data_IF_633082116900
#
_entry.id   IF_633082116900
#
_cell.length_a   1.000
_cell.length_b   1.000
_cell.length_c   1.000
_cell.angle_alpha   90.00
_cell.angle_beta   90.00
_cell.angle_gamma   90.00
#
_symmetry.space_group_name_H-M   'P 1'
#
loop_
_entity.id
_entity.type
_entity.pdbx_description
1 polymer ?
#
# COMPACT_ATOMS: atom_id res chain seq x y z
N UNK A 1 -12.06 3.23 23.98
CA UNK A 1 -11.40 2.60 22.86
C UNK A 1 -11.78 2.75 21.09
N UNK A 2 -10.51 3.42 20.79
CA UNK A 2 -10.44 3.95 19.57
C UNK A 2 -10.31 2.56 18.40
N UNK A 3 -10.77 2.43 17.14
CA UNK A 3 -10.36 1.28 16.20
C UNK A 3 -9.31 1.79 15.32
N UNK A 4 -8.39 1.18 15.40
CA UNK A 4 -7.11 1.76 14.62
C UNK A 4 -7.45 1.00 13.14
N UNK A 5 -6.67 2.00 12.49
CA UNK A 5 -6.54 1.52 10.91
C UNK A 5 -5.23 1.38 10.75
N UNK A 6 -4.80 -0.01 10.80
CA UNK A 6 -3.33 -0.34 10.55
C UNK A 6 -2.81 -0.32 9.17
N UNK A 7 -3.64 -0.05 8.51
CA UNK A 7 -3.21 0.36 6.92
C UNK A 7 -3.10 1.53 7.32
N UNK A 8 -4.30 3.06 7.41
CA UNK A 8 -4.04 4.01 7.32
C UNK A 8 -2.87 4.63 8.13
N UNK A 9 -1.94 3.78 9.44
CA UNK A 9 -1.17 4.11 9.94
C UNK A 9 0.11 3.58 9.15
N UNK A 10 -0.03 2.59 8.20
CA UNK A 10 1.26 2.43 7.08
C UNK A 10 1.42 3.44 6.15
N UNK A 11 0.33 3.49 5.64
CA UNK A 11 0.30 4.70 4.60
C UNK A 11 0.90 6.24 5.13
N UNK A 12 0.25 6.45 6.26
CA UNK A 12 0.58 7.58 7.32
C UNK A 12 2.35 7.55 7.19
N UNK A 13 3.06 6.32 7.90
CA UNK A 13 4.38 6.61 8.14
C UNK A 13 4.84 6.50 6.69
N UNK A 14 5.14 5.87 5.69
CA UNK A 14 5.26 6.05 4.63
C UNK A 14 5.40 7.61 3.90
N UNK A 15 4.33 8.09 3.86
CA UNK A 15 3.78 9.72 3.43
C UNK A 15 4.66 10.52 3.79
N UNK A 16 4.84 10.26 5.37
CA UNK A 16 5.45 10.99 6.26
C UNK A 16 7.09 11.01 6.33
N UNK A 17 7.23 9.68 6.41
CA UNK A 17 9.28 9.52 5.74
C UNK A 17 9.61 9.51 4.47
N UNK A 18 8.64 9.72 3.68
CA UNK A 18 8.92 10.30 1.78
C UNK A 18 8.80 11.39 1.88
N UNK A 19 8.24 12.35 2.80
CA UNK A 19 7.80 13.99 3.08
C UNK A 19 9.47 14.33 3.36
N UNK A 20 9.58 13.27 4.64
CA UNK A 20 10.90 13.91 4.99
C UNK A 20 12.23 13.73 4.70
N UNK A 21 11.75 12.94 3.12
CA UNK A 21 13.30 12.43 2.94
C UNK A 21 14.08 11.09 3.77
N UNK A 22 13.24 10.56 4.08
CA UNK A 22 13.95 9.14 5.30
C UNK A 22 14.35 8.10 3.96
N UNK A 23 15.48 7.53 4.25
CA UNK A 23 16.25 6.62 3.41
C UNK A 23 14.82 5.00 3.61
N UNK A 24 14.93 4.77 5.01
CA UNK A 24 13.55 3.42 5.23
C UNK A 24 12.49 4.56 6.28
N UNK A 25 11.86 3.20 6.09
CA UNK A 25 10.39 3.45 7.71
C UNK A 25 10.24 2.17 7.56
N UNK A 26 9.97 1.83 9.34
CA UNK A 26 9.43 0.95 10.16
C UNK A 26 8.18 0.93 10.31
N UNK A 27 7.54 -0.13 9.97
CA UNK A 27 5.85 -0.31 10.59
C UNK A 27 5.51 -1.78 11.30
N UNK A 28 5.40 -1.93 12.03
CA UNK A 28 4.59 -3.12 12.89
C UNK A 28 3.89 -4.32 11.70
N UNK A 29 4.61 -5.14 11.79
CA UNK A 29 4.20 -6.42 10.52
C UNK A 29 2.76 -6.63 10.80
N UNK A 30 2.11 -7.64 9.69
CA UNK A 30 1.05 -8.37 9.70
C UNK A 30 1.34 -8.43 8.38
N UNK A 31 -0.07 -10.04 7.92
CA UNK A 31 0.02 -10.47 6.76
C UNK A 31 -0.41 -9.66 6.01
N UNK A 32 -1.20 -8.92 5.87
CA UNK A 32 -2.10 -7.36 5.14
C UNK A 32 -1.17 -6.62 4.53
N UNK A 33 -0.18 -5.81 5.96
CA UNK A 33 0.79 -4.66 5.50
C UNK A 33 1.98 -5.42 4.51
N UNK A 34 2.35 -6.86 4.64
CA UNK A 34 3.31 -7.32 3.58
C UNK A 34 3.04 -7.67 2.27
N UNK A 35 1.49 -7.78 2.08
CA UNK A 35 0.92 -7.96 1.01
C UNK A 35 1.34 -6.62 0.38
N UNK A 36 0.76 -5.54 0.73
CA UNK A 36 0.95 -4.03 0.33
C UNK A 36 2.43 -3.62 -0.17
N UNK A 37 3.36 -4.20 0.95
CA UNK A 37 4.61 -3.68 0.94
C UNK A 37 5.41 -4.44 -0.57
N UNK A 38 4.65 -5.59 -0.75
CA UNK A 38 4.94 -6.58 -1.88
C UNK A 38 4.44 -6.37 -3.15
N UNK A 39 3.51 -5.50 -3.45
CA UNK A 39 2.71 -4.74 -3.95
C UNK A 39 3.24 -3.29 -4.45
N UNK A 40 4.06 -2.45 -3.85
CA UNK A 40 4.58 -1.67 -3.70
C UNK A 40 6.10 -1.89 -4.58
N UNK A 41 6.38 -2.93 -3.60
CA UNK A 41 7.69 -3.28 -4.37
C UNK A 41 7.83 -3.96 -6.06
N UNK A 42 6.60 -4.65 -5.77
CA UNK A 42 6.53 -5.20 -7.91
C UNK A 42 6.07 -3.85 -8.57
N UNK A 43 5.72 -3.13 -8.00
CA UNK A 43 5.05 -1.85 -9.07
C UNK A 43 6.10 -0.31 -9.14
N UNK A 44 6.84 -0.82 -8.29
CA UNK A 44 8.76 -0.03 -8.41
C UNK A 44 8.26 1.22 -7.52
N UNK A 45 7.29 1.07 -6.58
CA UNK A 45 7.39 2.17 -5.88
C UNK A 45 8.24 2.24 -4.53
N UNK A 46 9.10 1.36 -4.10
CA UNK A 46 9.55 1.40 -3.32
C UNK A 46 10.87 0.68 -3.78
N UNK A 47 12.23 0.89 -2.86
CA UNK A 47 13.29 0.02 -3.74
C UNK A 47 13.31 -1.00 -3.05
N UNK A 48 13.15 -1.59 -1.61
CA UNK A 48 12.76 -3.19 -1.12
C UNK A 48 11.98 -2.78 0.27
N UNK A 49 11.66 -3.81 0.84
CA UNK A 49 11.46 -3.99 2.31
C UNK A 49 12.13 -5.58 2.74
N UNK A 50 12.06 -5.39 3.86
CA UNK A 50 12.62 -6.41 4.63
C UNK A 50 11.65 -6.66 6.15
N UNK A 51 12.17 -8.21 6.45
CA UNK A 51 11.21 -8.49 7.64
C UNK A 51 11.87 -8.65 8.72
N UNK A 52 11.92 -8.13 10.10
CA UNK A 52 12.72 -7.95 11.03
C UNK A 52 12.26 -8.10 12.16
N UNK A 53 12.77 -9.40 13.03
CA UNK A 53 12.18 -10.50 13.77
C UNK A 53 13.01 -9.59 15.24
N UNK A 54 12.41 -9.25 16.18
CA UNK A 54 12.80 -8.78 17.68
C UNK A 54 11.82 -9.18 18.74
N UNK A 55 12.88 -10.50 19.18
CA UNK A 55 11.57 -11.09 20.44
C UNK A 55 10.12 -11.68 19.58
N UNK A 56 9.05 -11.39 19.84
CA UNK A 56 7.70 -11.36 19.93
C UNK A 56 7.04 -10.59 18.70
N UNK A 57 7.75 -9.63 18.61
CA UNK A 57 7.64 -8.52 17.44
C UNK A 57 8.18 -8.70 16.11
N UNK A 58 7.48 -8.29 15.37
CA UNK A 58 8.06 -7.68 13.72
C UNK A 58 7.96 -6.95 12.87
N UNK A 59 8.84 -6.86 12.78
CA UNK A 59 8.47 -4.98 11.68
C UNK A 59 9.22 -5.72 10.21
N UNK A 60 8.29 -4.73 9.55
CA UNK A 60 8.50 -4.48 8.14
C UNK A 60 9.52 -3.01 7.58
N UNK A 61 10.90 -3.19 7.68
CA UNK A 61 11.45 -1.80 6.50
C UNK A 61 11.47 -1.62 5.57
N UNK A 62 10.82 -0.93 5.44
CA UNK A 62 10.50 -0.28 4.05
C UNK A 62 11.94 0.90 3.77
N UNK A 63 12.16 0.30 2.35
CA UNK A 63 13.37 1.07 1.93
C UNK A 63 12.71 2.32 1.11
N UNK A 64 12.58 3.08 1.21
CA UNK A 64 11.85 4.09 -0.07
C UNK A 64 12.80 4.42 -1.55
N UNK A 65 12.05 4.61 -2.48
CA UNK A 65 13.22 5.11 -3.84
C UNK A 65 12.78 6.51 -3.96
N UNK A 66 13.31 6.86 -4.70
CA UNK A 66 13.79 8.26 -4.98
C UNK A 66 14.23 8.13 -6.29
N UNK A 67 14.00 9.60 -6.96
CA UNK A 67 14.45 9.40 -8.46
C UNK A 67 15.79 9.65 -8.42
N UNK A 68 16.39 10.79 -9.48
CA UNK A 68 18.43 11.08 -9.78
C UNK A 68 18.25 11.86 -8.09
N UNK A 69 17.26 12.62 -7.14
CA UNK A 69 18.11 13.26 -6.17
C UNK A 69 16.66 12.88 -5.27
N UNK A 70 17.00 13.28 -4.10
CA UNK A 70 16.09 12.67 -3.08
C UNK A 70 14.92 14.04 -2.70
N UNK A 71 14.70 15.27 -3.74
CA UNK A 71 13.79 15.88 -4.26
C UNK A 71 12.56 15.21 -5.30
N UNK A 72 12.97 14.17 -5.81
CA UNK A 72 12.09 13.49 -6.82
C UNK A 72 11.63 12.47 -6.04
N UNK A 73 10.27 12.39 -5.59
CA UNK A 73 9.68 11.51 -5.21
C UNK A 73 8.84 10.21 -6.06
N UNK A 74 9.13 9.18 -6.12
CA UNK A 74 8.42 8.31 -6.50
C UNK A 74 7.02 7.79 -6.38
N UNK A 75 6.73 8.00 -5.12
CA UNK A 75 5.65 7.73 -4.31
C UNK A 75 5.17 9.67 -4.49
N UNK A 76 4.13 9.77 -5.54
CA UNK A 76 3.40 11.06 -5.36
C UNK A 76 2.55 11.49 -4.35
N UNK A 77 1.41 9.93 -4.22
CA UNK A 77 0.12 9.99 -3.00
C UNK A 77 0.09 8.99 -2.86
N UNK A 78 -0.69 8.81 -1.55
CA UNK A 78 -1.36 7.48 -0.58
C UNK A 78 -2.37 8.09 -0.18
N UNK A 79 -3.77 7.16 -0.40
CA UNK A 79 -4.98 7.17 0.11
C UNK A 79 -5.71 6.34 0.27
N UNK A 80 -5.83 6.08 1.79
CA UNK A 80 -6.76 5.33 2.22
C UNK A 80 -8.51 5.69 1.57
N UNK A 81 -8.77 3.97 1.11
CA UNK A 81 -10.55 4.44 0.50
C UNK A 81 -10.95 3.81 1.41
N UNK A 82 -11.16 2.46 1.45
CA UNK A 82 -12.05 0.95 2.73
C UNK A 82 -11.34 1.67 4.19
N UNK A 83 -11.97 2.20 4.91
CA UNK A 83 -11.82 2.54 6.36
C UNK A 83 -13.28 1.34 7.45
N UNK A 84 -12.60 1.46 8.49
CA UNK A 84 -12.74 0.68 9.67
C UNK A 84 -14.57 1.06 9.99
N UNK A 85 -14.73 2.21 9.77
CA UNK A 85 -16.29 2.66 9.81
C UNK A 85 -16.95 2.84 8.49
N UNK A 86 -16.31 3.07 7.61
CA UNK A 86 -16.78 2.86 5.98
C UNK A 86 -16.19 1.98 5.56
N UNK A 87 -16.45 0.85 5.24
CA UNK A 87 -15.52 -0.13 3.69
C UNK A 87 -16.48 0.06 2.75
N UNK A 88 -15.62 0.18 1.52
CA UNK A 88 -15.58 0.49 0.36
C UNK A 88 -15.05 -0.73 -0.80
N UNK A 89 -16.51 -1.36 -1.36
CA UNK A 89 -16.36 -2.18 -2.19
C UNK A 89 -16.14 -2.24 -3.57
N UNK A 90 -15.83 -3.20 -4.43
CA UNK A 90 -16.27 -2.62 -5.94
C UNK A 90 -16.68 -4.18 -6.49
N UNK A 91 -17.55 -3.92 -7.48
CA UNK A 91 -17.47 -5.10 -8.05
C UNK A 91 -16.45 -5.52 -9.41
N UNK A 92 -17.14 -6.83 -9.55
CA UNK A 92 -15.71 -7.18 -10.90
C UNK A 92 -15.74 -6.34 -12.50
N UNK A 93 -16.87 -5.49 -12.28
CA UNK A 93 -17.04 -4.72 -13.75
C UNK A 93 -16.91 -3.19 -13.09
N UNK A 94 -16.56 -3.03 -11.73
CA UNK A 94 -16.70 -1.90 -11.36
C UNK A 94 -15.10 -0.98 -10.66
N UNK A 95 -14.15 -1.60 -10.97
CA UNK A 95 -13.39 -1.65 -10.55
C UNK A 95 -12.51 -0.18 -11.14
N UNK A 96 -12.08 0.69 -9.34
CA UNK A 96 -11.48 2.11 -9.96
C UNK A 96 -10.12 1.48 -11.19
N UNK A 97 -10.17 3.42 -11.66
CA UNK A 97 -8.52 3.77 -12.18
C UNK A 97 -8.08 4.24 -11.36
N UNK A 98 -7.04 4.48 -11.13
CA UNK A 98 -5.96 5.91 -10.60
C UNK A 98 -5.00 6.35 -11.55
N UNK A 99 -5.85 7.88 -11.62
CA UNK A 99 -5.18 8.73 -12.59
C UNK A 99 -5.06 8.58 -14.17
N UNK A 100 -6.14 7.60 -14.40
CA UNK A 100 -6.17 6.70 -16.06
C UNK A 100 -5.52 5.88 -16.02
N UNK A 101 -5.09 4.87 -15.16
CA UNK A 101 -4.16 4.00 -15.27
C UNK A 101 -2.53 3.83 -14.71
N UNK A 102 -2.54 5.19 -14.76
CA UNK A 102 -0.91 5.64 -13.99
C UNK A 102 -0.64 4.90 -12.97
N UNK A 103 -1.57 5.25 -11.63
CA UNK A 103 -1.63 5.06 -10.60
C UNK A 103 -2.33 3.33 -10.49
N UNK A 104 -2.07 3.14 -8.82
CA UNK A 104 -2.75 1.77 -8.60
C UNK A 104 -3.79 1.58 -7.51
N UNK A 105 -4.68 0.79 -7.65
CA UNK A 105 -5.98 0.56 -6.86
C UNK A 105 -5.47 -0.33 -6.21
N UNK A 106 -5.41 -0.99 -4.66
CA UNK A 106 -4.65 -2.17 -4.08
C UNK A 106 -5.75 -2.54 -3.30
N UNK A 107 -6.45 -3.86 -3.48
CA UNK A 107 -7.92 -4.20 -3.49
C UNK A 107 -7.54 -5.63 -2.97
N UNK A 108 -8.51 -5.89 -2.01
CA UNK A 108 -8.86 -6.95 -1.28
C UNK A 108 -9.83 -7.88 -1.47
N UNK A 109 -9.26 -9.18 -2.07
CA UNK A 109 -10.08 -10.14 -2.98
C UNK A 109 -10.20 -11.77 -2.45
N UNK A 110 -11.22 -12.14 -2.85
CA UNK A 110 -10.92 -13.94 -2.82
C UNK A 110 -9.44 -14.40 -3.45
N UNK A 111 -8.81 -13.76 -4.08
CA UNK A 111 -7.52 -14.07 -4.85
C UNK A 111 -6.47 -13.34 -3.92
N UNK A 112 -7.08 -12.87 -3.05
CA UNK A 112 -5.78 -12.47 -2.19
C UNK A 112 -5.55 -10.74 -2.38
N UNK A 113 -4.68 -10.11 -1.86
CA UNK A 113 -4.27 -8.98 -1.66
C UNK A 113 -3.79 -8.55 -3.39
N UNK A 114 -4.15 -7.66 -3.87
CA UNK A 114 -3.60 -7.61 -5.58
C UNK A 114 -4.35 -5.81 -6.19
N UNK A 115 -3.60 -5.75 -7.34
CA UNK A 115 -3.08 -4.21 -7.75
C UNK A 115 -5.10 -4.31 -8.43
N UNK A 116 -5.80 -2.97 -8.84
CA UNK A 116 -6.71 -2.93 -9.76
C UNK A 116 -6.44 -3.45 -11.01
N UNK A 117 -5.04 -4.12 -11.83
CA UNK A 117 -5.16 -4.06 -12.83
C UNK A 117 -5.02 -6.00 -12.85
N UNK A 118 -4.55 -6.62 -11.44
CA UNK A 118 -4.65 -8.04 -11.65
C UNK A 118 -6.08 -8.24 -11.46
N UNK A 119 -6.85 -7.69 -10.60
CA UNK A 119 -8.45 -7.74 -10.09
C UNK A 119 -9.52 -7.69 -11.66
N UNK A 120 -8.79 -7.08 -12.65
CA UNK A 120 -9.62 -6.44 -13.68
C UNK A 120 -8.81 -8.21 -14.91
N UNK A 121 -8.56 -8.33 -14.89
CA UNK A 121 -7.85 -9.62 -15.58
C UNK A 121 -8.66 -10.72 -14.69
N UNK A 122 -8.45 -11.16 -13.76
CA UNK A 122 -9.25 -12.23 -12.94
C UNK A 122 -10.66 -11.86 -12.93
N UNK A 123 -10.98 -11.16 -13.30
CA UNK A 123 -12.56 -10.45 -13.16
C UNK A 123 -12.95 -10.96 -12.02
N UNK A 124 -12.39 -10.36 -10.42
CA UNK A 124 -12.82 -10.51 -9.41
C UNK A 124 -12.74 -8.73 -8.90
N UNK A 125 -13.97 -8.64 -7.58
CA UNK A 125 -14.36 -7.55 -7.38
C UNK A 125 -13.42 -7.69 -5.91
N UNK A 126 -13.54 -6.55 -4.78
CA UNK A 126 -13.50 -6.72 -3.82
C UNK A 126 -13.30 -5.50 -3.00
N UNK A 127 -12.55 -5.37 -1.56
CA UNK A 127 -12.58 -4.87 -0.52
C UNK A 127 -11.67 -3.65 -1.51
N UNK A 128 -11.69 -2.52 -1.81
CA UNK A 128 -10.76 -1.33 -2.69
C UNK A 128 -10.09 -0.69 -1.22
N UNK A 129 -8.61 -1.23 -0.50
CA UNK A 129 -7.99 -1.08 0.06
C UNK A 129 -7.27 0.61 -0.01
N UNK A 130 -6.67 0.77 -0.51
CA UNK A 130 -6.35 2.20 -0.65
C UNK A 130 -5.54 2.56 -2.29
N UNK A 131 -5.45 4.20 -2.39
CA UNK A 131 -4.87 3.94 -4.16
C UNK A 131 -3.25 4.88 -3.52
N UNK A 132 -2.67 4.31 -4.66
CA UNK A 132 -1.03 4.73 -4.66
C UNK A 132 -0.80 5.09 -5.90
N UNK A 133 -0.13 6.34 -6.50
CA UNK A 133 0.20 7.39 -7.20
C UNK A 133 1.49 7.99 -7.06
#
# INVERSE_FOLDING_TARGET
>A
MTMSDQIADMLTRIRNANTAKHDTVDVPSSKMKLAIADILLKEGYIAKYDVLEDGAFKTIRITLKYGADKNEKIITGLKRISKPGLRIYAGSQEIPRVLGGLGIAILSTNQGVITDKEARKLHVGGEVLAFVW
#
